data_IF_776154831265
#
_entry.id   IF_776154831265
#
_cell.length_a   1.000
_cell.length_b   1.000
_cell.length_c   1.000
_cell.angle_alpha   90.00
_cell.angle_beta   90.00
_cell.angle_gamma   90.00
#
_symmetry.space_group_name_H-M   'P 1'
#
loop_
_entity.id
_entity.type
_entity.pdbx_description
1 polymer ?
#
# COMPACT_ATOMS: atom_id res chain seq x y z
N UNK A 1 18.93 -54.84 -28.25
CA UNK A 1 18.47 -53.81 -26.76
C UNK A 1 17.09 -53.40 -26.93
N UNK A 2 16.55 -54.10 -25.80
CA UNK A 2 15.13 -53.96 -25.11
C UNK A 2 14.84 -52.43 -25.02
N UNK A 3 14.26 -51.66 -25.10
CA UNK A 3 14.25 -50.44 -24.34
C UNK A 3 12.88 -51.01 -23.61
N UNK A 4 13.14 -50.45 -22.18
CA UNK A 4 11.35 -50.91 -21.60
C UNK A 4 10.89 -49.25 -21.33
N UNK A 5 10.39 -49.22 -22.42
CA UNK A 5 9.58 -47.75 -22.24
C UNK A 5 8.00 -47.82 -21.30
N UNK A 6 8.54 -47.48 -19.78
CA UNK A 6 7.35 -47.54 -18.91
C UNK A 6 6.67 -45.96 -19.35
N UNK A 7 5.30 -46.04 -19.42
CA UNK A 7 4.27 -45.00 -19.55
C UNK A 7 3.66 -44.74 -18.54
N UNK A 8 3.45 -43.72 -18.21
CA UNK A 8 2.67 -43.02 -17.17
C UNK A 8 1.22 -43.62 -17.25
N UNK A 9 0.77 -43.73 -16.02
CA UNK A 9 -0.50 -44.18 -15.51
C UNK A 9 -1.54 -42.83 -15.29
N UNK A 10 -2.85 -43.34 -16.27
CA UNK A 10 -3.89 -41.89 -16.42
C UNK A 10 -4.51 -42.10 -14.84
N UNK A 11 -4.09 -42.61 -13.56
CA UNK A 11 -4.50 -42.41 -12.39
C UNK A 11 -3.11 -41.55 -11.58
N UNK A 12 -2.17 -41.94 -12.01
CA UNK A 12 -0.60 -40.92 -11.95
C UNK A 12 -1.18 -39.39 -12.10
N UNK A 13 -1.35 -39.68 -13.06
CA UNK A 13 -1.60 -37.99 -13.70
C UNK A 13 -2.61 -37.02 -12.87
N UNK A 14 -3.78 -38.00 -12.46
CA UNK A 14 -5.27 -37.78 -12.06
C UNK A 14 -4.71 -37.35 -10.73
N UNK A 15 -4.03 -37.43 -10.17
CA UNK A 15 -3.79 -37.47 -8.93
C UNK A 15 -3.33 -36.11 -8.63
N UNK A 16 -2.24 -35.89 -9.45
CA UNK A 16 -1.04 -34.94 -9.61
C UNK A 16 -2.04 -33.37 -9.82
N UNK A 17 -3.11 -33.54 -10.59
CA UNK A 17 -3.53 -32.33 -11.22
C UNK A 17 -4.74 -31.94 -9.47
N UNK A 18 -5.37 -33.46 -9.60
CA UNK A 18 -5.94 -32.31 -7.98
C UNK A 18 -5.09 -32.54 -7.07
N UNK A 19 -3.98 -32.73 -6.82
CA UNK A 19 -3.32 -32.05 -5.59
C UNK A 19 -2.73 -30.82 -5.52
N UNK A 20 -2.13 -30.50 -7.20
CA UNK A 20 -2.20 -29.23 -7.26
C UNK A 20 -2.66 -28.66 -7.65
N UNK A 21 -4.27 -28.55 -8.01
CA UNK A 21 -5.44 -27.57 -7.74
C UNK A 21 -5.68 -27.17 -6.56
N UNK A 22 -5.68 -28.50 -5.70
CA UNK A 22 -6.02 -27.97 -4.10
C UNK A 22 -5.20 -26.87 -3.59
N UNK A 23 -3.49 -26.88 -3.67
CA UNK A 23 -2.79 -26.03 -3.27
C UNK A 23 -3.09 -25.01 -3.85
N UNK A 24 -3.08 -24.39 -5.17
CA UNK A 24 -3.56 -23.40 -6.26
C UNK A 24 -4.25 -22.65 -6.00
N UNK A 25 -5.43 -23.16 -5.20
CA UNK A 25 -6.57 -22.31 -4.56
C UNK A 25 -6.05 -21.80 -3.41
N UNK A 26 -5.69 -22.29 -1.95
CA UNK A 26 -5.15 -21.51 -1.21
C UNK A 26 -3.90 -20.42 -1.20
N UNK A 27 -3.17 -21.17 -2.25
CA UNK A 27 -1.99 -19.71 -2.70
C UNK A 27 -3.00 -18.73 -3.16
N UNK A 28 -3.43 -18.90 -4.12
CA UNK A 28 -4.49 -17.81 -4.83
C UNK A 28 -5.04 -16.29 -3.41
N UNK A 29 -5.88 -17.27 -2.78
CA UNK A 29 -5.95 -16.82 -1.72
C UNK A 29 -5.59 -15.46 -0.91
N UNK A 30 -4.37 -16.45 -0.08
CA UNK A 30 -3.13 -15.36 0.25
C UNK A 30 -2.50 -14.77 -0.75
N UNK A 31 -2.25 -15.12 -1.85
CA UNK A 31 -1.69 -13.64 -2.40
C UNK A 31 -2.21 -12.50 -2.84
N UNK A 32 -3.40 -12.55 -3.10
CA UNK A 32 -4.23 -11.04 -2.69
C UNK A 32 -4.13 -9.96 -1.94
N UNK A 33 -4.09 -10.81 -0.54
CA UNK A 33 -3.92 -10.28 0.64
C UNK A 33 -2.29 -9.45 0.89
N UNK A 34 -1.64 -10.74 0.42
CA UNK A 34 -0.15 -10.13 0.81
C UNK A 34 0.44 -8.84 -0.48
N UNK A 35 -0.55 -8.82 -1.72
CA UNK A 35 -0.25 -7.84 -2.66
C UNK A 35 -0.52 -6.34 -2.26
N UNK A 36 -2.07 -6.34 -1.23
CA UNK A 36 -2.42 -5.56 -0.40
C UNK A 36 -1.72 -4.61 0.56
N UNK A 37 -0.78 -5.66 1.35
CA UNK A 37 -0.04 -5.26 2.60
C UNK A 37 0.62 -4.76 2.16
N UNK A 38 1.45 -5.64 0.86
CA UNK A 38 2.99 -5.01 0.29
C UNK A 38 2.38 -3.50 0.11
N UNK A 39 1.23 -2.75 -0.61
CA UNK A 39 0.91 -1.68 -1.22
C UNK A 39 1.18 -0.85 0.14
N UNK A 40 0.39 -1.28 1.17
CA UNK A 40 0.01 -0.49 2.31
C UNK A 40 1.15 -0.36 3.25
N UNK A 41 2.69 -1.23 3.30
CA UNK A 41 3.71 -1.07 3.69
C UNK A 41 4.28 0.01 2.75
N UNK A 42 4.45 0.09 1.48
CA UNK A 42 5.06 1.16 0.63
C UNK A 42 4.67 1.86 0.96
N UNK A 43 3.22 2.56 0.95
CA UNK A 43 2.22 4.02 1.35
C UNK A 43 2.69 4.44 2.83
N UNK A 44 3.26 3.18 3.44
CA UNK A 44 3.62 3.49 5.04
C UNK A 44 4.82 4.09 5.18
N UNK A 45 5.92 3.09 4.34
CA UNK A 45 7.43 3.88 3.94
C UNK A 45 7.28 5.20 3.57
N UNK A 46 6.55 5.69 2.48
CA UNK A 46 6.63 7.07 1.93
C UNK A 46 5.90 7.72 2.94
N UNK A 47 5.00 8.08 3.63
CA UNK A 47 4.48 8.85 4.96
C UNK A 47 5.59 8.84 5.81
N UNK A 48 6.23 8.09 6.35
CA UNK A 48 7.67 8.29 7.45
C UNK A 48 8.72 8.65 6.47
N UNK A 49 9.11 8.23 5.21
CA UNK A 49 10.15 9.59 4.73
C UNK A 49 9.41 10.84 4.63
N UNK A 50 8.37 11.26 4.21
CA UNK A 50 8.19 12.65 4.52
C UNK A 50 8.00 13.22 6.04
N UNK A 51 7.52 12.63 6.86
CA UNK A 51 7.64 13.21 8.31
C UNK A 51 8.90 13.00 8.41
N UNK A 52 10.04 12.40 8.14
CA UNK A 52 11.36 12.68 8.60
C UNK A 52 11.75 13.39 8.12
N UNK A 53 11.85 14.04 6.81
CA UNK A 53 12.61 15.28 6.20
C UNK A 53 11.43 16.18 6.68
N UNK A 54 10.56 16.48 7.24
CA UNK A 54 10.07 17.95 7.83
C UNK A 54 10.55 17.93 9.34
N UNK A 55 10.70 16.72 9.93
CA UNK A 55 11.04 17.02 11.00
C UNK A 55 12.76 17.22 10.64
N UNK A 56 13.09 16.87 9.95
CA UNK A 56 14.87 17.46 9.62
C UNK A 56 14.54 18.82 9.25
N UNK A 57 13.84 19.50 8.38
CA UNK A 57 13.57 20.78 8.07
C UNK A 57 13.23 21.62 9.63
N UNK A 58 12.04 21.38 10.43
CA UNK A 58 11.70 21.67 11.56
C UNK A 58 12.84 21.98 13.08
N UNK A 59 14.08 20.70 12.60
CA UNK A 59 15.14 20.86 13.61
C UNK A 59 16.22 22.22 13.01
N UNK A 60 16.04 22.25 11.81
CA UNK A 60 17.27 23.27 11.62
C UNK A 60 16.65 24.52 10.84
N UNK A 61 14.84 25.17 11.31
CA UNK A 61 15.10 25.95 10.95
C UNK A 61 13.98 26.66 12.24
N UNK A 62 14.74 25.91 13.70
CA UNK A 62 13.82 26.57 14.78
C UNK A 62 12.46 26.18 15.02
N UNK A 63 12.08 24.45 14.84
CA UNK A 63 11.10 24.18 15.54
C UNK A 63 10.00 24.29 14.33
N UNK A 64 10.25 25.30 13.18
CA UNK A 64 8.86 25.39 12.05
C UNK A 64 8.94 24.36 10.59
N UNK A 65 7.64 24.49 10.32
CA UNK A 65 7.81 23.27 9.41
C UNK A 65 7.22 24.43 8.31
N UNK A 66 7.52 23.79 6.81
CA UNK A 66 7.36 24.75 5.77
C UNK A 66 6.21 24.61 5.50
N UNK A 67 5.96 26.07 5.53
CA UNK A 67 4.70 26.69 4.90
C UNK A 67 4.62 27.28 3.02
N UNK A 68 3.71 26.85 2.55
CA UNK A 68 3.44 26.96 1.02
C UNK A 68 3.70 28.51 1.14
N UNK A 69 4.30 29.47 0.22
CA UNK A 69 4.59 30.55 0.40
C UNK A 69 3.24 31.50 0.06
N UNK A 70 2.04 30.66 -0.57
CA UNK A 70 0.70 31.52 -0.64
C UNK A 70 -0.37 31.13 0.12
N UNK A 71 0.34 30.76 1.41
CA UNK A 71 -1.04 29.82 2.69
C UNK A 71 -0.98 31.06 3.24
N UNK A 72 -0.67 32.34 3.49
CA UNK A 72 -0.82 33.64 4.04
C UNK A 72 -2.51 33.97 3.77
N UNK A 73 -3.15 32.59 3.14
CA UNK A 73 -4.45 33.14 2.36
C UNK A 73 -5.62 32.69 3.33
N UNK A 74 -4.74 31.93 4.95
CA UNK A 74 -6.35 31.91 5.73
C UNK A 74 -7.38 32.52 5.64
N UNK A 75 -7.01 33.55 5.89
CA UNK A 75 -8.36 34.69 6.30
C UNK A 75 -9.08 34.85 4.88
N UNK A 76 -8.61 34.89 3.59
CA UNK A 76 -9.82 34.96 2.34
C UNK A 76 -10.65 33.52 2.56
N UNK A 77 -10.63 32.20 3.39
CA UNK A 77 -11.49 31.18 3.50
C UNK A 77 -12.08 31.32 4.82
N UNK A 78 -12.09 32.25 6.00
CA UNK A 78 -12.89 32.76 6.61
C UNK A 78 -13.77 34.19 6.05
N UNK A 79 -13.34 34.56 5.09
CA UNK A 79 -14.05 35.76 4.20
C UNK A 79 -15.27 35.36 3.19
N UNK A 80 -14.88 34.34 2.98
CA UNK A 80 -15.23 33.71 1.36
C UNK A 80 -17.04 33.41 1.60
N UNK A 81 -17.49 32.88 2.83
CA UNK A 81 -19.07 32.67 3.46
C UNK A 81 -19.04 31.15 2.55
N UNK A 82 -18.16 30.30 2.86
CA UNK A 82 -18.35 28.70 2.13
C UNK A 82 -18.99 28.05 3.55
N UNK A 83 -19.93 27.24 3.36
CA UNK A 83 -20.37 26.59 4.65
C UNK A 83 -19.79 25.36 5.47
N UNK A 84 -18.51 25.75 5.47
CA UNK A 84 -17.67 24.69 6.46
C UNK A 84 -17.69 24.85 7.69
N UNK A 85 -18.42 25.43 8.42
CA UNK A 85 -18.36 26.01 9.80
C UNK A 85 -17.99 25.12 10.82
N UNK A 86 -17.54 23.51 10.61
CA UNK A 86 -17.77 22.45 11.77
C UNK A 86 -16.17 21.70 11.35
N UNK A 87 -15.32 22.36 10.41
CA UNK A 87 -14.05 21.62 10.29
C UNK A 87 -12.93 22.26 10.66
N UNK A 88 -12.52 23.84 10.84
CA UNK A 88 -11.35 24.31 10.95
C UNK A 88 -12.30 25.41 11.85
N UNK A 89 -12.04 25.00 13.31
CA UNK A 89 -11.95 26.57 14.33
C UNK A 89 -10.99 26.71 14.51
N UNK A 90 -10.35 27.72 13.28
CA UNK A 90 -9.11 28.84 13.31
C UNK A 90 -9.24 29.70 12.47
N UNK A 91 -10.97 30.31 12.56
CA UNK A 91 -10.97 31.91 12.76
C UNK A 91 -11.63 31.32 14.51
#
# INVERSE_FOLDING_TARGET
>A
MKSNTKGFTLIELLVVISIIGVLATLVLVSYTHAQKQARDASRRSDLIQYRNGLQNYAVSYGGKYPVHPEAYDAVSFCNAGGELENYLSTC
#
